data_IF_811888218773
#
_entry.id   IF_811888218773
#
_cell.length_a   1.000
_cell.length_b   1.000
_cell.length_c   1.000
_cell.angle_alpha   90.00
_cell.angle_beta   90.00
_cell.angle_gamma   90.00
#
_symmetry.space_group_name_H-M   'P 1'
#
loop_
_entity.id
_entity.type
_entity.pdbx_description
1 polymer ?
#
# COMPACT_ATOMS: atom_id res chain seq x y z
N UNK A 1 9.06 -2.84 12.87
CA UNK A 1 10.69 -2.58 12.50
C UNK A 1 11.48 -3.29 12.80
N UNK A 2 10.69 -4.26 13.88
CA UNK A 2 12.15 -5.03 14.44
C UNK A 2 11.76 -6.73 13.76
N UNK A 3 10.57 -6.86 12.99
CA UNK A 3 10.16 -8.19 12.81
C UNK A 3 10.21 -7.82 11.26
N UNK A 4 9.55 -7.01 10.42
CA UNK A 4 9.65 -6.82 9.33
C UNK A 4 9.60 -5.60 8.71
N UNK A 5 11.29 -5.06 8.70
CA UNK A 5 11.55 -4.18 8.08
C UNK A 5 11.47 -3.79 6.18
N UNK A 6 10.99 -4.73 5.76
CA UNK A 6 10.50 -4.96 4.26
C UNK A 6 9.32 -4.48 3.78
N UNK A 7 7.99 -4.18 4.34
CA UNK A 7 7.07 -3.94 4.68
C UNK A 7 6.23 -2.29 4.25
N UNK A 8 5.95 -2.17 5.47
CA UNK A 8 5.55 -0.83 6.21
C UNK A 8 6.85 0.25 6.70
N UNK A 9 6.94 1.41 5.72
CA UNK A 9 7.83 2.40 6.55
C UNK A 9 7.90 3.88 6.43
N UNK A 10 8.53 4.61 6.73
CA UNK A 10 8.61 5.93 6.89
C UNK A 10 8.07 6.34 5.28
N UNK A 11 9.11 5.51 4.47
CA UNK A 11 9.49 6.34 3.16
C UNK A 11 8.03 5.63 1.94
N UNK A 12 7.32 4.89 2.77
CA UNK A 12 6.07 4.29 2.45
C UNK A 12 4.43 4.90 1.92
N UNK A 13 3.23 4.38 1.91
CA UNK A 13 2.27 4.85 2.03
C UNK A 13 0.85 4.10 2.43
N UNK A 14 -0.10 4.19 2.58
CA UNK A 14 -0.95 3.26 2.77
C UNK A 14 -2.38 3.79 3.67
N UNK A 15 -3.50 3.16 4.51
CA UNK A 15 -4.64 3.40 4.49
C UNK A 15 -4.98 3.05 6.24
N UNK A 16 -5.94 3.64 6.24
CA UNK A 16 -6.49 3.18 7.63
C UNK A 16 -7.89 3.77 8.26
N UNK A 17 -8.38 2.85 8.76
CA UNK A 17 -9.53 2.88 8.79
C UNK A 17 -10.11 2.82 10.45
N UNK A 18 -11.25 3.86 11.01
CA UNK A 18 -11.11 4.40 13.01
C UNK A 18 -12.36 4.24 12.93
N UNK A 19 -12.92 3.43 13.55
CA UNK A 19 -14.29 3.06 14.08
C UNK A 19 -14.05 3.94 15.64
N UNK A 20 -14.79 5.02 15.75
CA UNK A 20 -15.04 5.57 16.82
C UNK A 20 -16.17 5.33 17.84
N UNK A 21 -16.65 4.11 18.72
CA UNK A 21 -17.18 3.01 19.44
C UNK A 21 -18.33 4.50 19.83
N UNK A 22 -17.99 5.66 20.64
CA UNK A 22 -18.68 6.44 21.36
C UNK A 22 -20.20 7.21 20.46
N UNK A 23 -19.50 7.47 19.18
CA UNK A 23 -20.08 8.63 18.37
C UNK A 23 -20.62 7.41 17.31
N UNK A 24 -20.14 5.99 17.41
CA UNK A 24 -20.89 5.52 16.41
C UNK A 24 -20.11 5.44 15.31
N UNK A 25 -18.94 6.03 14.53
CA UNK A 25 -19.10 6.83 13.44
C UNK A 25 -17.53 6.11 12.66
N UNK A 26 -17.17 5.70 11.88
CA UNK A 26 -15.95 5.08 10.71
C UNK A 26 -15.55 6.48 10.02
N UNK A 27 -14.44 6.61 10.20
CA UNK A 27 -13.13 7.84 9.66
C UNK A 27 -12.69 6.88 8.81
N UNK A 28 -11.64 7.07 7.59
CA UNK A 28 -11.03 6.65 6.86
C UNK A 28 -10.34 7.83 5.99
N UNK A 29 -9.04 7.46 6.27
CA UNK A 29 -7.87 8.68 5.74
C UNK A 29 -6.91 7.88 4.72
N UNK A 30 -6.60 8.22 4.01
CA UNK A 30 -5.94 7.74 2.95
C UNK A 30 -4.44 8.84 2.40
N UNK A 31 -2.83 7.86 2.99
CA UNK A 31 -1.92 8.41 2.62
C UNK A 31 -1.12 8.11 1.92
N UNK A 32 -2.15 7.29 0.59
CA UNK A 32 -0.90 6.39 -0.41
C UNK A 32 0.24 7.38 -0.86
N UNK A 33 1.80 6.99 -1.56
CA UNK A 33 2.12 7.48 -2.17
C UNK A 33 1.74 8.36 -3.16
N UNK A 34 1.83 9.47 -3.27
CA UNK A 34 1.91 10.51 -4.14
C UNK A 34 2.93 10.34 -5.96
N UNK A 35 2.67 10.48 -7.06
CA UNK A 35 3.53 10.30 -8.31
C UNK A 35 4.25 12.01 -7.84
N UNK A 36 5.15 11.90 -8.23
CA UNK A 36 6.26 13.45 -8.54
C UNK A 36 5.43 14.19 -9.64
N UNK A 37 5.38 15.44 -9.83
CA UNK A 37 4.85 16.05 -10.64
C UNK A 37 5.16 15.80 -12.68
N UNK A 38 6.76 15.33 -11.84
CA UNK A 38 7.16 15.67 -13.40
C UNK A 38 7.38 14.13 -14.01
N UNK A 39 6.62 13.00 -13.16
CA UNK A 39 6.40 11.81 -13.54
C UNK A 39 5.68 11.39 -14.91
N UNK A 40 6.19 11.14 -15.98
CA UNK A 40 5.69 10.20 -17.10
C UNK A 40 5.83 9.10 -17.63
N UNK A 41 4.77 8.37 -18.11
CA UNK A 41 4.64 6.57 -18.52
C UNK A 41 5.91 6.06 -19.22
N UNK A 42 6.63 7.10 -20.01
CA UNK A 42 7.60 6.83 -20.72
C UNK A 42 8.72 6.78 -20.01
N UNK A 43 9.13 7.50 -19.19
CA UNK A 43 10.46 7.43 -17.91
C UNK A 43 10.49 5.94 -17.36
N UNK A 44 9.29 5.25 -17.63
CA UNK A 44 9.47 3.91 -16.82
C UNK A 44 9.21 2.44 -17.09
N UNK A 45 9.94 2.71 -18.72
CA UNK A 45 9.63 1.73 -19.42
C UNK A 45 11.37 1.91 -19.93
N UNK A 46 11.99 0.64 -19.83
CA UNK A 46 12.94 0.29 -20.64
C UNK A 46 12.80 -1.29 -20.65
N UNK A 47 13.67 -1.60 -22.22
CA UNK A 47 13.72 -2.66 -22.85
C UNK A 47 12.18 -3.80 -22.96
N UNK A 48 10.93 -2.89 -22.67
CA UNK A 48 9.79 -3.71 -23.17
C UNK A 48 9.52 -4.21 -21.26
N UNK A 49 9.93 -3.55 -20.17
CA UNK A 49 9.98 -3.88 -18.97
C UNK A 49 9.54 -2.74 -18.07
N UNK A 50 8.89 -2.76 -17.14
CA UNK A 50 8.70 -1.46 -16.03
C UNK A 50 9.89 -1.80 -15.35
N UNK A 51 10.44 -0.70 -14.96
CA UNK A 51 11.34 -0.36 -13.92
C UNK A 51 10.94 -0.58 -12.57
N UNK A 52 11.85 -1.91 -11.83
CA UNK A 52 11.24 -2.10 -10.96
C UNK A 52 11.81 -1.51 -9.40
N UNK A 53 13.06 -0.97 -9.43
CA UNK A 53 14.09 -0.88 -8.27
C UNK A 53 14.81 0.64 -8.60
N UNK A 54 15.07 0.93 -7.72
CA UNK A 54 16.25 2.64 -7.97
C UNK A 54 15.41 3.84 -7.50
N UNK A 55 15.55 4.81 -7.63
CA UNK A 55 15.29 6.16 -7.19
C UNK A 55 13.78 6.78 -8.17
N UNK A 56 14.21 6.09 -9.12
CA UNK A 56 13.25 6.42 -10.17
C UNK A 56 11.65 6.24 -10.21
N UNK A 57 11.66 4.79 -9.51
CA UNK A 57 10.31 4.15 -8.96
C UNK A 57 9.72 4.89 -7.94
N UNK A 58 10.46 5.85 -7.15
CA UNK A 58 9.93 6.55 -5.79
C UNK A 58 8.67 7.03 -6.04
N UNK A 59 7.89 6.87 -5.22
CA UNK A 59 6.78 8.12 -5.03
C UNK A 59 6.96 8.81 -3.86
N UNK A 60 6.45 10.33 -4.04
CA UNK A 60 6.38 11.15 -2.77
C UNK A 60 5.65 10.35 -1.26
N UNK A 61 6.18 9.77 -0.63
CA UNK A 61 5.87 8.99 0.91
C UNK A 61 4.54 9.74 1.43
N UNK A 62 3.53 8.82 1.97
CA UNK A 62 2.90 9.25 2.89
C UNK A 62 2.56 8.87 4.42
N UNK A 63 3.07 8.14 4.65
CA UNK A 63 3.38 7.12 6.01
C UNK A 63 3.08 8.21 7.16
N UNK A 64 4.26 9.48 6.88
CA UNK A 64 4.17 10.22 8.10
C UNK A 64 3.36 11.02 8.23
N UNK A 65 3.08 12.03 7.30
CA UNK A 65 1.74 12.20 7.09
C UNK A 65 -0.07 11.90 7.58
N UNK A 66 0.39 10.51 6.78
CA UNK A 66 -1.50 9.97 7.37
C UNK A 66 -1.01 9.02 8.38
N UNK A 67 0.00 8.59 9.46
CA UNK A 67 -0.26 8.30 10.37
C UNK A 67 0.13 9.85 11.77
N UNK A 68 0.36 10.71 11.61
CA UNK A 68 0.08 12.05 11.78
C UNK A 68 -1.15 12.59 12.12
N UNK A 69 -1.64 12.51 10.74
CA UNK A 69 -2.66 12.94 10.77
C UNK A 69 -3.85 12.46 11.87
N UNK A 70 -3.92 10.76 11.40
CA UNK A 70 -4.52 10.05 12.46
C UNK A 70 -4.11 10.61 14.04
N UNK A 71 -2.89 10.55 14.49
CA UNK A 71 -2.66 10.78 16.01
C UNK A 71 -3.42 12.44 16.18
N UNK A 72 -3.15 13.27 15.80
CA UNK A 72 -3.72 14.43 15.86
C UNK A 72 -5.49 14.29 15.89
N UNK A 73 -5.84 13.76 15.22
CA UNK A 73 -7.29 13.48 15.06
C UNK A 73 -8.36 12.57 16.03
N UNK A 74 -7.12 11.79 16.08
CA UNK A 74 -7.57 10.58 17.20
C UNK A 74 -7.09 10.27 18.04
N UNK A 75 -5.59 10.37 18.26
CA UNK A 75 -4.21 10.69 19.49
C UNK A 75 -5.09 11.12 20.74
N UNK A 76 -4.39 10.03 21.75
CA UNK A 76 -4.98 11.08 22.67
C UNK A 76 -3.48 10.87 23.88
N UNK A 77 -2.41 10.34 23.35
CA UNK A 77 -1.24 10.20 23.88
C UNK A 77 0.16 11.51 23.34
N UNK A 78 0.88 12.15 24.26
CA UNK A 78 2.05 13.03 23.09
C UNK A 78 2.63 11.79 21.90
N UNK A 79 3.21 12.61 20.98
CA UNK A 79 3.80 12.15 20.05
C UNK A 79 4.91 11.59 20.51
N UNK A 80 5.91 11.89 20.91
CA UNK A 80 7.29 11.84 21.67
C UNK A 80 6.96 10.47 22.37
N UNK A 81 5.99 10.30 23.50
CA UNK A 81 6.15 9.09 24.64
C UNK A 81 5.55 7.74 22.97
N UNK A 82 4.70 8.25 22.14
CA UNK A 82 4.23 7.05 21.42
C UNK A 82 5.24 6.65 20.25
N UNK A 83 6.66 7.59 20.03
CA UNK A 83 7.56 7.48 19.05
C UNK A 83 9.04 6.51 19.84
N UNK A 84 9.23 6.73 21.30
CA UNK A 84 10.19 6.88 22.06
C UNK A 84 10.33 5.20 21.77
N UNK A 85 9.43 3.86 22.25
CA UNK A 85 9.77 2.58 22.19
C UNK A 85 10.84 2.49 20.41
N UNK A 86 10.31 3.09 19.65
CA UNK A 86 10.67 2.78 18.04
C UNK A 86 12.38 3.85 17.99
N UNK A 87 12.41 4.72 18.63
CA UNK A 87 13.41 5.93 19.03
C UNK A 87 14.56 4.31 19.23
N UNK A 88 14.58 4.54 20.80
CA UNK A 88 15.53 3.47 21.35
C UNK A 88 15.58 2.27 20.58
N UNK A 89 14.90 1.36 20.11
CA UNK A 89 14.88 -0.51 19.12
C UNK A 89 15.98 0.42 18.17
N UNK A 90 15.73 1.52 17.22
CA UNK A 90 16.71 1.88 16.18
C UNK A 90 18.09 2.30 16.69
N UNK A 91 18.10 3.16 17.82
CA UNK A 91 19.48 3.76 18.60
C UNK A 91 20.05 2.48 19.31
N UNK A 92 19.67 1.37 19.88
CA UNK A 92 19.91 0.40 20.95
C UNK A 92 20.42 -0.47 20.37
N UNK A 93 19.68 -0.67 19.45
CA UNK A 93 19.78 -1.90 18.61
C UNK A 93 18.74 -3.09 18.64
N UNK A 94 18.46 -3.55 17.94
CA UNK A 94 17.74 -5.34 18.28
C UNK A 94 18.65 -6.62 17.50
N UNK A 95 18.45 -7.64 18.37
CA UNK A 95 18.69 -8.99 17.66
C UNK A 95 18.63 -9.18 16.71
N UNK A 96 18.95 -9.71 15.26
CA UNK A 96 18.83 -10.03 13.92
C UNK A 96 18.13 -11.57 14.00
N UNK A 97 16.55 -11.57 13.88
CA UNK A 97 16.26 -12.50 13.72
C UNK A 97 16.28 -13.80 12.33
N UNK A 98 16.22 -14.85 12.62
CA UNK A 98 16.01 -15.91 11.14
C UNK A 98 14.93 -15.19 9.96
N UNK A 99 14.15 -14.72 10.78
CA UNK A 99 13.55 -14.32 9.49
C UNK A 99 13.79 -13.12 8.90
N UNK A 100 14.52 -12.11 9.40
CA UNK A 100 15.49 -11.09 9.21
C UNK A 100 15.94 -11.25 7.84
N UNK A 101 16.77 -12.22 8.38
CA UNK A 101 18.22 -12.43 7.85
C UNK A 101 17.37 -13.23 6.37
N UNK A 102 16.54 -14.07 6.97
CA UNK A 102 15.73 -14.78 4.95
C UNK A 102 15.58 -13.72 4.55
N UNK A 103 14.59 -12.95 5.04
CA UNK A 103 13.89 -11.90 3.65
C UNK A 103 15.33 -11.35 2.78
N UNK A 104 16.08 -10.90 4.05
CA UNK A 104 17.56 -9.88 3.25
C UNK A 104 18.20 -10.62 2.41
N UNK A 105 17.77 -12.51 2.09
CA UNK A 105 18.59 -12.92 1.21
C UNK A 105 17.74 -12.57 -0.03
N UNK A 106 16.82 -12.45 0.12
CA UNK A 106 15.65 -12.17 -1.01
C UNK A 106 15.69 -10.82 -1.80
N UNK A 107 15.99 -9.87 -0.49
CA UNK A 107 16.06 -8.42 -1.02
C UNK A 107 17.24 -8.16 -1.61
N UNK A 108 18.22 -9.33 -2.03
CA UNK A 108 19.82 -8.92 -2.27
C UNK A 108 19.62 -8.22 -3.57
N UNK A 109 18.81 -8.58 -4.60
CA UNK A 109 18.84 -8.19 -5.49
C UNK A 109 18.09 -6.60 -6.16
N UNK A 110 17.00 -6.09 -4.98
CA UNK A 110 17.11 -4.89 -5.40
C UNK A 110 17.54 -3.87 -4.47
N UNK A 111 18.56 -4.60 -3.21
CA UNK A 111 19.05 -3.60 -2.08
C UNK A 111 20.63 -3.16 -2.21
N UNK A 112 21.55 -4.29 -3.12
CA UNK A 112 22.54 -4.28 -3.27
C UNK A 112 23.34 -3.32 -4.04
N UNK A 113 22.62 -2.71 -5.18
CA UNK A 113 22.32 -1.63 -6.43
C UNK A 113 22.32 -0.47 -5.43
N UNK A 114 21.92 -0.25 -4.31
CA UNK A 114 21.90 0.89 -3.47
C UNK A 114 23.31 0.99 -2.33
N UNK A 115 23.88 2.02 -2.43
CA UNK A 115 25.00 1.91 -1.32
C UNK A 115 24.81 1.97 -0.15
N UNK A 116 23.69 2.63 0.27
CA UNK A 116 23.13 3.43 1.79
C UNK A 116 22.44 1.78 2.01
N UNK A 117 22.08 1.19 1.61
CA UNK A 117 21.07 -0.54 1.47
C UNK A 117 22.04 -1.39 2.15
N UNK A 118 23.07 -1.60 1.06
CA UNK A 118 24.08 -2.72 0.62
C UNK A 118 24.88 -2.39 2.11
N UNK A 119 25.24 -1.37 3.03
CA UNK A 119 26.22 -0.82 3.82
C UNK A 119 25.28 -0.77 5.13
N UNK A 120 23.98 -0.96 4.79
CA UNK A 120 22.91 -0.92 6.51
C UNK A 120 22.72 -2.61 6.50
N UNK A 121 22.51 -3.16 5.29
CA UNK A 121 22.01 -4.39 5.74
C UNK A 121 22.63 -5.59 5.18
N UNK A 122 23.90 -5.32 4.56
CA UNK A 122 24.87 -6.54 4.22
C UNK A 122 26.32 -6.30 4.89
N UNK A 123 26.77 -7.33 4.73
CA UNK A 123 28.45 -7.10 4.87
C UNK A 123 29.17 -6.99 3.60
N UNK A 124 30.42 -6.72 3.94
CA UNK A 124 31.60 -5.98 2.77
C UNK A 124 31.40 -8.04 1.61
N UNK A 125 30.78 -8.90 2.18
CA UNK A 125 30.92 -9.53 1.35
C UNK A 125 29.67 -9.91 0.95
N UNK A 126 28.83 -8.97 1.21
CA UNK A 126 27.13 -9.08 0.41
C UNK A 126 26.64 -10.17 1.16
N UNK A 127 26.43 -10.31 2.50
CA UNK A 127 26.01 -11.60 2.97
C UNK A 127 24.95 -10.55 4.12
N UNK A 128 23.90 -11.34 4.23
CA UNK A 128 22.76 -10.33 5.15
C UNK A 128 23.43 -10.57 6.31
N UNK A 129 22.69 -9.36 7.26
CA UNK A 129 23.15 -9.23 8.90
C UNK A 129 23.20 -10.48 9.58
N UNK A 130 24.13 -10.99 9.84
CA UNK A 130 24.25 -11.98 11.08
C UNK A 130 23.10 -12.28 12.10
N UNK A 131 22.44 -13.81 11.97
CA UNK A 131 21.88 -13.69 13.32
C UNK A 131 21.94 -13.92 14.55
N UNK A 132 20.91 -13.21 15.18
CA UNK A 132 22.13 -12.83 16.95
C UNK A 132 22.31 -11.38 17.02
N UNK A 133 23.16 -11.19 15.56
CA UNK A 133 24.24 -9.79 15.87
C UNK A 133 22.76 -8.34 16.25
N UNK A 134 23.57 -7.44 16.75
CA UNK A 134 22.84 -6.88 17.18
C UNK A 134 23.00 -5.28 15.86
N UNK A 135 22.00 -5.24 15.30
CA UNK A 135 21.54 -4.63 14.33
C UNK A 135 20.82 -3.11 15.10
N UNK A 136 21.44 -1.61 14.70
CA UNK A 136 21.11 -0.93 14.94
C UNK A 136 21.11 0.49 13.77
N UNK A 137 20.24 1.17 13.70
CA UNK A 137 19.85 1.58 13.10
C UNK A 137 20.20 3.71 13.12
N UNK A 138 21.26 4.50 13.41
CA UNK A 138 21.50 5.40 14.28
C UNK A 138 20.58 6.27 13.12
N UNK A 139 20.60 6.61 11.85
CA UNK A 139 20.18 7.60 11.22
C UNK A 139 18.66 7.56 11.25
N UNK A 140 18.21 6.19 11.24
CA UNK A 140 16.47 6.04 11.75
C UNK A 140 16.26 6.55 13.12
N UNK A 141 17.00 6.75 13.92
CA UNK A 141 16.50 7.20 15.21
C UNK A 141 16.71 8.64 15.07
N UNK A 142 17.44 9.09 14.58
CA UNK A 142 17.51 10.72 14.59
C UNK A 142 16.23 10.94 13.47
N UNK A 143 15.98 9.95 12.77
CA UNK A 143 14.73 10.68 11.89
C UNK A 143 13.32 10.65 12.87
N UNK A 144 13.25 9.74 13.05
CA UNK A 144 12.03 9.26 14.39
C UNK A 144 12.18 10.20 15.32
N UNK A 145 13.57 10.97 15.84
CA UNK A 145 13.28 12.00 17.13
C UNK A 145 13.39 13.27 16.33
N UNK A 146 13.79 13.74 15.29
CA UNK A 146 13.07 14.57 14.60
C UNK A 146 11.85 15.18 14.58
N UNK A 147 10.96 13.71 13.83
CA UNK A 147 9.37 13.75 13.69
C UNK A 147 8.89 14.33 15.44
N UNK A 148 9.57 13.09 16.54
CA UNK A 148 8.68 13.67 17.32
C UNK A 148 8.52 14.32 17.91
N UNK A 149 9.61 15.90 17.19
CA UNK A 149 9.89 17.15 18.10
C UNK A 149 9.60 17.90 17.64
N UNK A 150 8.83 17.86 15.87
CA UNK A 150 8.51 18.53 14.87
C UNK A 150 7.49 18.44 14.03
N UNK A 151 7.07 16.88 14.18
CA UNK A 151 6.04 16.44 13.52
C UNK A 151 5.86 16.22 11.71
N UNK A 152 4.89 16.23 10.95
CA UNK A 152 5.38 16.02 9.67
C UNK A 152 5.92 16.94 8.95
N UNK A 153 5.97 18.32 9.27
CA UNK A 153 6.99 19.61 9.31
C UNK A 153 8.31 19.23 8.87
N UNK A 154 8.93 18.87 9.51
CA UNK A 154 10.44 18.10 9.46
C UNK A 154 10.71 17.41 8.12
N UNK A 155 9.05 16.77 7.81
CA UNK A 155 9.38 15.66 6.97
C UNK A 155 9.18 15.92 5.01
N UNK A 156 8.12 16.63 5.52
CA UNK A 156 7.65 17.18 4.12
C UNK A 156 8.52 18.85 3.56
N UNK A 157 8.74 19.55 4.67
CA UNK A 157 8.58 20.66 4.42
C UNK A 157 10.62 21.44 4.97
N UNK A 158 10.71 20.09 5.84
CA UNK A 158 12.27 20.44 6.43
C UNK A 158 13.28 19.64 6.00
N UNK A 159 14.11 19.43 7.27
CA UNK A 159 15.66 18.63 7.08
C UNK A 159 15.29 17.48 6.08
N UNK A 160 14.51 16.36 6.16
CA UNK A 160 14.03 15.21 5.92
C UNK A 160 13.73 15.60 4.26
N UNK A 161 12.91 16.02 3.86
CA UNK A 161 12.57 16.51 2.96
C UNK A 161 13.52 16.87 1.73
N UNK A 162 14.52 17.85 2.37
CA UNK A 162 15.73 17.65 1.57
C UNK A 162 16.86 16.86 1.53
N UNK A 163 16.52 15.74 2.24
CA UNK A 163 17.55 14.73 1.79
C UNK A 163 16.57 13.96 1.26
N UNK A 164 16.09 13.44 1.46
CA UNK A 164 15.00 12.87 -0.53
C UNK A 164 14.96 12.98 -1.71
N UNK A 165 14.58 14.87 -1.76
CA UNK A 165 14.88 15.38 -3.12
C UNK A 165 16.37 15.40 -3.39
N UNK A 166 17.12 15.76 -2.85
CA UNK A 166 18.83 15.76 -3.07
C UNK A 166 19.32 14.38 -3.37
N UNK A 167 19.15 13.54 -2.39
CA UNK A 167 19.07 11.92 -3.00
C UNK A 167 18.49 11.22 -4.37
N UNK A 168 17.30 11.66 -4.43
CA UNK A 168 16.76 11.41 -5.65
C UNK A 168 17.11 11.89 -6.80
N UNK A 169 17.09 13.22 -6.75
CA UNK A 169 17.50 13.77 -7.87
C UNK A 169 19.09 13.47 -8.52
N UNK A 170 19.81 13.50 -7.64
CA UNK A 170 21.18 12.57 -7.69
C UNK A 170 21.20 11.50 -8.33
N UNK A 171 20.35 10.80 -8.33
CA UNK A 171 20.38 9.23 -8.53
C UNK A 171 19.46 8.68 -9.92
N UNK A 172 19.05 10.04 -10.64
CA UNK A 172 17.91 9.68 -11.68
C UNK A 172 16.04 9.51 -11.14
N UNK A 173 16.44 9.79 -9.51
CA UNK A 173 14.83 9.88 -9.79
C UNK A 173 13.87 11.13 -9.48
N UNK A 174 12.77 11.20 -9.51
CA UNK A 174 11.98 12.66 -9.83
C UNK A 174 11.17 13.14 -8.47
N UNK A 175 11.54 13.05 -7.35
CA UNK A 175 10.53 13.86 -6.18
C UNK A 175 11.60 14.56 -6.03
N UNK A 176 11.27 16.28 -6.11
CA UNK A 176 11.63 17.32 -5.93
C UNK A 176 11.13 18.18 -4.08
N UNK A 177 11.86 19.02 -3.98
CA UNK A 177 10.81 19.92 -2.69
C UNK A 177 9.45 20.04 -2.67
N UNK A 178 9.53 20.84 -3.62
CA UNK A 178 7.95 21.08 -4.12
C UNK A 178 6.57 19.64 -3.96
N UNK A 179 6.93 18.41 -4.75
CA UNK A 179 6.39 17.60 -4.23
C UNK A 179 6.43 17.17 -2.79
N UNK A 180 7.14 17.61 -2.36
CA UNK A 180 7.47 16.84 -0.55
C UNK A 180 6.38 17.84 -0.18
N UNK A 181 6.54 19.06 -0.71
CA UNK A 181 5.43 20.34 0.52
C UNK A 181 3.93 20.37 -0.46
N UNK A 182 3.87 19.75 -1.27
CA UNK A 182 2.58 19.25 -1.50
C UNK A 182 1.90 18.27 -1.31
N UNK A 183 2.41 17.11 -0.73
CA UNK A 183 1.86 16.37 -0.19
C UNK A 183 1.04 15.82 1.09
N UNK A 184 -0.09 15.48 1.15
CA UNK A 184 -1.75 15.94 1.96
C UNK A 184 -2.23 14.29 1.61
N UNK A 185 -2.39 13.50 3.05
CA UNK A 185 -3.33 12.27 3.62
C UNK A 185 -4.92 13.38 3.95
N UNK A 186 -5.04 12.17 2.96
CA UNK A 186 -6.86 13.09 3.01
C UNK A 186 -8.05 12.34 3.32
N UNK A 187 -8.93 12.85 3.95
CA UNK A 187 -10.01 11.53 4.62
C UNK A 187 -10.51 11.40 3.43
N UNK A 188 -11.21 9.93 2.64
CA UNK A 188 -12.21 9.74 2.31
C UNK A 188 -13.17 9.18 2.97
N UNK A 189 -15.01 8.98 2.20
CA UNK A 189 -15.78 8.64 2.92
C UNK A 189 -15.66 7.18 2.41
N UNK A 190 -15.60 6.40 4.09
CA UNK A 190 -15.93 4.69 4.09
C UNK A 190 -16.84 4.59 2.92
N UNK A 191 -16.45 3.14 2.48
CA UNK A 191 -17.51 2.78 1.43
C UNK A 191 -18.37 1.64 2.42
N UNK A 192 -19.58 0.96 2.27
CA UNK A 192 -20.43 -0.07 3.17
C UNK A 192 -21.20 -0.85 2.67
N UNK A 193 -21.51 -2.24 3.09
CA UNK A 193 -22.45 -2.86 2.08
C UNK A 193 -22.57 -3.79 3.75
N UNK A 194 -24.31 -4.25 3.14
CA UNK A 194 -24.87 -5.73 3.99
C UNK A 194 -24.28 -6.79 3.50
N UNK A 195 -24.16 -7.84 4.65
CA UNK A 195 -23.92 -8.80 4.20
C UNK A 195 -24.28 -9.77 5.49
N UNK A 196 -25.03 -11.10 4.71
CA UNK A 196 -25.95 -11.51 6.18
C UNK A 196 -26.51 -11.07 7.62
N UNK A 197 -26.89 -9.59 7.39
CA UNK A 197 -27.33 -8.90 8.37
C UNK A 197 -25.96 -8.36 9.19
N UNK A 198 -24.98 -8.36 8.39
CA UNK A 198 -23.45 -7.73 9.08
C UNK A 198 -23.33 -6.46 8.03
N UNK A 199 -22.96 -5.60 9.15
CA UNK A 199 -22.52 -4.26 8.23
C UNK A 199 -20.96 -4.36 8.03
N UNK A 200 -20.65 -4.10 6.90
CA UNK A 200 -19.35 -4.51 6.43
C UNK A 200 -19.23 -2.67 5.53
N UNK A 201 -17.36 -2.50 6.48
CA UNK A 201 -17.43 -1.07 6.04
C UNK A 201 -15.94 -1.92 5.44
N UNK A 202 -15.30 -0.80 4.29
CA UNK A 202 -14.23 -0.52 3.95
C UNK A 202 -13.43 1.07 3.59
N UNK A 203 -11.86 0.71 2.75
CA UNK A 203 -11.37 2.08 2.07
C UNK A 203 -12.50 1.97 0.78
N UNK A 204 -12.58 3.07 0.70
CA UNK A 204 -12.97 3.66 -0.70
C UNK A 204 -11.56 3.58 -1.69
N UNK A 205 -11.78 3.36 -2.84
CA UNK A 205 -11.05 3.99 -4.05
C UNK A 205 -10.50 5.12 -3.68
N UNK A 206 -8.83 5.08 -3.91
CA UNK A 206 -8.13 4.77 -4.41
C UNK A 206 -7.80 3.25 -4.44
N UNK A 207 -7.97 2.86 -2.91
CA UNK A 207 -7.98 1.29 -2.63
C UNK A 207 -8.93 0.76 -3.16
N UNK A 208 -8.23 -0.72 -4.53
CA UNK A 208 -9.50 -1.36 -5.40
C UNK A 208 -9.99 -2.89 -3.91
N UNK A 209 -9.41 -2.47 -3.27
CA UNK A 209 -9.56 -4.11 -2.42
C UNK A 209 -11.03 -4.31 -1.35
N UNK A 210 -10.70 -2.75 -0.98
CA UNK A 210 -12.22 -2.65 -0.68
C UNK A 210 -13.81 -2.69 -1.32
N UNK A 211 -13.42 -2.16 -2.75
CA UNK A 211 -14.46 -2.35 -3.20
C UNK A 211 -15.39 -4.04 -4.12
N UNK A 212 -13.32 -4.55 -4.44
CA UNK A 212 -13.80 -5.84 -4.99
C UNK A 212 -14.33 -6.85 -3.35
N UNK A 213 -13.73 -6.64 -2.33
CA UNK A 213 -14.58 -7.08 -1.32
C UNK A 213 -15.93 -6.95 -0.77
N UNK A 214 -16.50 -5.94 -1.40
CA UNK A 214 -17.54 -5.59 -0.23
C UNK A 214 -18.94 -5.88 -2.03
N UNK A 215 -18.26 -6.24 -3.60
CA UNK A 215 -19.09 -6.10 -4.34
C UNK A 215 -19.42 -8.17 -4.18
N UNK A 216 -17.74 -8.90 -4.31
CA UNK A 216 -17.82 -9.78 -3.81
C UNK A 216 -18.72 -10.26 -2.89
N UNK A 217 -19.06 -9.76 -1.86
CA UNK A 217 -19.72 -10.36 -0.52
C UNK A 217 -21.18 -9.83 -1.23
N UNK A 218 -21.37 -9.22 -1.72
CA UNK A 218 -22.95 -9.13 -2.40
C UNK A 218 -22.96 -9.94 -3.06
N UNK A 219 -22.61 -10.20 -4.50
CA UNK A 219 -22.74 -11.71 -5.04
C UNK A 219 -22.85 -12.66 -4.62
N UNK A 220 -21.60 -13.32 -2.81
CA UNK A 220 -22.15 -14.06 -2.62
C UNK A 220 -23.18 -14.55 -2.03
N UNK A 221 -23.96 -13.38 -1.17
CA UNK A 221 -25.00 -13.33 -0.62
C UNK A 221 -26.47 -14.14 -1.08
N UNK A 222 -26.42 -14.13 -2.94
CA UNK A 222 -27.16 -14.57 -3.50
C UNK A 222 -27.37 -16.28 -3.53
N UNK A 223 -26.34 -16.48 -2.58
CA UNK A 223 -26.08 -18.43 -2.44
C UNK A 223 -25.61 -18.89 -1.46
N UNK A 224 -26.39 -19.87 -0.97
CA UNK A 224 -26.59 -21.04 0.29
C UNK A 224 -25.08 -21.46 0.15
N UNK A 225 -24.41 -20.68 0.61
CA UNK A 225 -23.00 -21.20 0.96
C UNK A 225 -22.59 -22.32 1.68
N UNK A 226 -23.87 -22.33 2.73
CA UNK A 226 -23.65 -23.64 4.26
C UNK A 226 -24.23 -24.98 3.56
N UNK A 227 -25.28 -25.09 2.64
CA UNK A 227 -25.41 -26.21 2.17
C UNK A 227 -24.46 -26.42 0.78
N UNK A 228 -23.57 -25.89 0.50
CA UNK A 228 -22.47 -26.08 -0.66
C UNK A 228 -21.35 -26.90 -0.05
N UNK A 229 -21.28 -26.58 1.30
CA UNK A 229 -19.95 -27.08 2.28
C UNK A 229 -18.84 -26.55 2.48
N UNK A 230 -18.31 -26.69 3.54
CA UNK A 230 -16.70 -25.73 4.05
C UNK A 230 -15.81 -26.22 2.99
N UNK A 231 -15.48 -25.46 2.41
CA UNK A 231 -13.83 -25.41 1.22
C UNK A 231 -14.10 -26.67 0.00
N UNK A 232 -15.35 -27.08 -0.01
CA UNK A 232 -16.19 -27.58 -1.03
C UNK A 232 -15.82 -27.43 -2.76
N UNK A 233 -15.33 -28.10 -3.44
CA UNK A 233 -15.71 -27.62 -5.23
C UNK A 233 -16.52 -26.90 -5.39
N UNK A 234 -18.22 -26.89 -4.79
CA UNK A 234 -18.69 -26.26 -4.73
C UNK A 234 -18.95 -24.26 -4.75
N UNK A 235 -17.92 -24.34 -3.26
CA UNK A 235 -18.23 -23.60 -2.63
C UNK A 235 -16.86 -22.77 -2.99
N UNK A 236 -15.20 -23.45 -3.30
CA UNK A 236 -14.47 -22.67 -4.40
C UNK A 236 -14.87 -22.24 -5.74
N UNK A 237 -15.58 -22.86 -6.54
CA UNK A 237 -15.99 -22.49 -8.20
C UNK A 237 -16.99 -21.13 -7.57
N UNK A 238 -17.66 -21.10 -6.79
CA UNK A 238 -18.67 -19.46 -6.62
C UNK A 238 -17.65 -18.98 -5.66
N UNK A 239 -16.74 -19.34 -5.33
CA UNK A 239 -16.18 -17.67 -4.68
C UNK A 239 -15.25 -17.27 -5.95
N UNK A 240 -14.61 -18.38 -6.69
CA UNK A 240 -13.75 -17.79 -7.54
C UNK A 240 -14.83 -17.14 -8.59
N UNK A 241 -16.14 -17.33 -9.40
CA UNK A 241 -16.61 -16.92 -9.97
C UNK A 241 -17.07 -15.66 -9.92
N UNK A 242 -17.62 -15.68 -8.34
CA UNK A 242 -17.71 -14.08 -7.89
C UNK A 242 -16.64 -13.24 -8.02
N UNK A 243 -15.58 -13.51 -7.66
CA UNK A 243 -14.45 -12.52 -7.57
C UNK A 243 -14.07 -12.16 -8.82
N UNK A 244 -14.01 -13.23 -9.55
CA UNK A 244 -13.33 -12.81 -11.66
C UNK A 244 -14.49 -11.46 -11.97
N UNK A 245 -15.59 -11.77 -11.55
CA UNK A 245 -16.53 -10.25 -11.59
C UNK A 245 -16.13 -9.35 -10.93
N UNK A 246 -16.19 -9.66 -10.20
CA UNK A 246 -15.66 -8.25 -9.01
C UNK A 246 -14.35 -7.37 -9.16
N UNK A 247 -13.08 -8.62 -10.15
CA UNK A 247 -11.84 -7.86 -10.95
C UNK A 247 -12.29 -7.33 -11.77
N UNK A 248 -12.84 -8.19 -12.74
CA UNK A 248 -13.40 -7.51 -13.90
C UNK A 248 -14.14 -5.77 -13.90
N UNK A 249 -14.89 -5.70 -12.78
CA UNK A 249 -15.65 -4.60 -12.95
C UNK A 249 -14.00 -3.70 -12.10
N UNK A 250 -13.32 -4.08 -11.43
CA UNK A 250 -12.21 -3.71 -10.64
C UNK A 250 -11.37 -2.82 -12.06
N UNK A 251 -11.29 -3.70 -13.05
CA UNK A 251 -10.15 -3.90 -14.30
C UNK A 251 -10.98 -2.54 -15.39
N UNK A 252 -12.08 -2.82 -15.54
CA UNK A 252 -12.64 -1.29 -16.08
C UNK A 252 -13.22 0.07 -15.50
N UNK A 253 -13.17 -0.29 -13.95
CA UNK A 253 -14.17 1.10 -13.31
C UNK A 253 -13.52 1.49 -12.90
N UNK A 254 -12.50 0.97 -12.09
CA UNK A 254 -11.25 1.59 -11.03
C UNK A 254 -10.72 2.72 -11.42
N UNK A 255 -10.11 3.51 -10.20
CA UNK A 255 -9.50 4.94 -10.29
C UNK A 255 -9.23 5.45 -9.24
N UNK A 256 -8.68 6.45 -9.54
CA UNK A 256 -7.91 7.84 -8.28
C UNK A 256 -9.26 8.70 -8.45
N UNK A 257 -9.87 8.42 -6.98
CA UNK A 257 -11.62 9.75 -7.41
C UNK A 257 -11.17 10.85 -7.41
N UNK A 258 -9.80 11.23 -7.05
CA UNK A 258 -9.61 13.01 -7.26
C UNK A 258 -9.67 13.16 -8.72
N UNK A 259 -9.74 12.04 -9.86
CA UNK A 259 -9.37 12.16 -11.34
C UNK A 259 -10.09 11.69 -12.23
N UNK A 260 -10.88 10.96 -11.26
CA UNK A 260 -11.87 9.25 -12.04
C UNK A 260 -13.39 8.93 -11.88
N UNK A 261 -14.58 9.42 -11.88
CA UNK A 261 -15.62 9.31 -11.46
C UNK A 261 -15.45 7.61 -11.30
N UNK A 262 -15.72 7.07 -10.33
CA UNK A 262 -15.46 5.42 -9.50
C UNK A 262 -17.49 5.45 -9.83
N UNK A 263 -17.76 4.52 -10.30
CA UNK A 263 -19.17 4.36 -9.83
C UNK A 263 -19.33 3.01 -9.00
N UNK A 264 -19.09 3.97 -7.45
CA UNK A 264 -19.44 3.00 -6.16
C UNK A 264 -20.45 2.59 -6.15
N UNK A 265 -21.77 3.27 -6.18
CA UNK A 265 -23.02 3.18 -6.03
C UNK A 265 -23.49 1.78 -7.26
N UNK A 266 -23.34 1.98 -8.55
CA UNK A 266 -23.65 1.02 -8.78
C UNK A 266 -23.22 -0.13 -8.60
N UNK A 267 -21.63 -0.52 -8.57
CA UNK A 267 -20.81 -1.87 -8.26
C UNK A 267 -21.30 -2.37 -6.66
N UNK A 268 -21.59 -1.44 -6.16
CA UNK A 268 -22.31 -1.61 -5.01
C UNK A 268 -23.65 -2.01 -4.84
N UNK A 269 -24.37 -1.89 -6.01
CA UNK A 269 -25.72 -2.08 -5.39
C UNK A 269 -26.29 -3.72 -5.63
N UNK A 270 -27.22 -3.77 -4.71
CA UNK A 270 -27.35 -5.27 -4.33
C UNK A 270 -28.14 -5.80 -6.00
N UNK A 271 -28.70 -4.85 -6.40
CA UNK A 271 -29.09 -5.45 -7.72
C UNK A 271 -28.29 -6.08 -8.89
N UNK A 272 -27.36 -4.85 -9.10
CA UNK A 272 -26.71 -5.44 -10.31
C UNK A 272 -25.24 -6.44 -9.83
N UNK A 273 -25.20 -6.47 -8.15
CA UNK A 273 -24.81 -8.24 -8.15
C UNK A 273 -25.54 -9.29 -7.67
N UNK A 274 -26.76 -8.80 -7.92
CA UNK A 274 -27.76 -10.35 -8.53
C UNK A 274 -27.66 -10.73 -9.77
N UNK A 275 -27.69 -9.76 -10.88
CA UNK A 275 -27.81 -9.76 -12.18
C UNK A 275 -26.49 -10.60 -12.69
N UNK A 276 -25.29 -10.01 -11.61
CA UNK A 276 -24.15 -11.38 -12.36
C UNK A 276 -23.85 -12.55 -11.44
N UNK A 277 -24.46 -12.17 -9.73
CA UNK A 277 -24.75 -13.59 -9.46
C UNK A 277 -25.92 -14.95 -10.22
N UNK A 278 -26.48 -14.08 -11.19
CA UNK A 278 -27.55 -14.86 -12.09
C UNK A 278 -26.48 -15.36 -13.09
N UNK A 279 -25.48 -15.11 -13.79
CA UNK A 279 -24.46 -15.15 -14.63
C UNK A 279 -23.71 -16.62 -14.41
N UNK A 280 -23.58 -16.73 -12.96
CA UNK A 280 -22.53 -18.34 -12.27
C UNK A 280 -23.50 -19.18 -12.45
N UNK A 281 -23.00 -20.44 -13.32
CA UNK A 281 -23.45 -21.21 -13.64
C UNK A 281 -22.50 -22.59 -12.74
N UNK A 282 -22.92 -23.70 -12.99
CA UNK A 282 -22.16 -25.06 -12.06
C UNK A 282 -20.96 -25.29 -13.34
N UNK A 283 -20.86 -24.43 -14.31
CA UNK A 283 -19.40 -24.36 -14.89
C UNK A 283 -18.72 -23.28 -15.26
N UNK A 284 -17.10 -23.68 -14.96
CA UNK A 284 -16.55 -22.21 -14.94
C UNK A 284 -16.66 -21.66 -16.22
N UNK A 285 -16.85 -20.57 -16.29
CA UNK A 285 -16.93 -18.91 -16.81
C UNK A 285 -15.68 -18.77 -17.78
N UNK A 286 -15.76 -19.23 -19.54
CA UNK A 286 -14.36 -19.49 -20.00
C UNK A 286 -13.42 -17.81 -19.85
N UNK A 287 -12.19 -18.24 -20.09
CA UNK A 287 -11.39 -17.09 -20.32
C UNK A 287 -11.64 -16.42 -21.43
N UNK A 288 -12.19 -14.62 -21.17
CA UNK A 288 -12.30 -13.65 -22.26
C UNK A 288 -13.56 -13.38 -22.52
N UNK A 289 -14.69 -14.70 -21.57
CA UNK A 289 -16.26 -13.77 -21.60
C UNK A 289 -16.24 -13.18 -20.20
N UNK A 290 -15.89 -12.39 -19.31
CA UNK A 290 -15.45 -11.61 -18.43
C UNK A 290 -15.04 -10.61 -18.23
N UNK A 291 -13.74 -10.93 -19.06
CA UNK A 291 -12.92 -10.05 -19.93
C UNK A 291 -12.56 -9.61 -21.24
N UNK A 292 -12.96 -8.64 -21.51
CA UNK A 292 -12.37 -7.82 -22.95
C UNK A 292 -10.56 -8.30 -22.89
N UNK A 293 -10.01 -8.58 -23.21
CA UNK A 293 -8.32 -8.13 -22.88
C UNK A 293 -7.42 -9.94 -22.31
N UNK A 294 -6.20 -9.52 -23.06
CA UNK A 294 -5.21 -9.94 -22.98
C UNK A 294 -4.10 -9.65 -21.60
N UNK A 295 -4.90 -11.49 -20.94
CA UNK A 295 -4.11 -11.20 -19.42
C UNK A 295 -2.50 -11.33 -19.56
N UNK A 296 -1.76 -10.22 -19.24
CA UNK A 296 -0.68 -10.14 -19.28
C UNK A 296 -0.60 -10.76 -18.00
N UNK A 297 0.33 -11.48 -17.73
CA UNK A 297 1.02 -12.12 -16.56
C UNK A 297 1.41 -10.50 -15.50
N UNK A 298 1.12 -10.23 -14.65
CA UNK A 298 1.69 -9.35 -13.59
C UNK A 298 2.44 -9.83 -12.78
N UNK A 299 3.78 -9.79 -12.52
CA UNK A 299 4.12 -10.43 -10.99
C UNK A 299 3.32 -9.85 -10.00
N UNK A 300 2.83 -10.14 -8.99
CA UNK A 300 2.43 -10.03 -7.79
C UNK A 300 3.40 -9.85 -6.55
N UNK A 301 3.47 -8.84 -6.12
CA UNK A 301 4.19 -8.36 -4.74
C UNK A 301 3.69 -8.79 -3.67
N UNK A 302 3.95 -9.91 -2.62
CA UNK A 302 3.16 -10.16 -1.96
C UNK A 302 3.56 -9.53 -0.44
N UNK A 303 3.96 -8.76 -0.60
CA UNK A 303 4.63 -7.58 0.82
C UNK A 303 3.89 -6.40 0.78
N UNK A 304 3.18 -6.77 2.16
CA UNK A 304 1.63 -5.84 2.35
C UNK A 304 2.16 -6.01 4.03
N UNK A 305 2.05 -5.11 5.25
CA UNK A 305 2.09 -4.83 6.54
C UNK A 305 0.20 -4.42 7.10
N UNK A 306 -0.06 -5.59 7.51
CA UNK A 306 -1.43 -4.94 7.50
C UNK A 306 -1.93 -5.43 9.50
N UNK A 307 -2.50 -4.71 10.21
CA UNK A 307 -2.68 -4.89 11.43
C UNK A 307 -4.08 -3.95 12.20
N UNK A 308 -4.77 -4.85 12.76
CA UNK A 308 -5.78 -4.38 13.77
C UNK A 308 -5.93 -4.22 14.94
N UNK A 309 -6.35 -3.39 15.66
CA UNK A 309 -6.01 -2.66 16.86
C UNK A 309 -7.86 -2.74 17.32
N UNK A 310 -8.15 -3.23 19.16
CA UNK A 310 -9.25 -3.05 19.28
C UNK A 310 -8.97 -2.76 20.36
N UNK A 311 -9.68 -1.49 21.28
CA UNK A 311 -9.31 -1.15 22.89
C UNK A 311 -10.47 -1.62 23.84
N UNK A 312 -10.06 -1.78 24.89
CA UNK A 312 -11.35 -2.22 25.70
C UNK A 312 -12.56 -1.04 25.92
N UNK A 313 -12.61 0.09 25.14
CA UNK A 313 -13.70 0.51 24.81
C UNK A 313 -15.07 0.81 23.59
N UNK A 314 -13.95 -0.20 23.20
CA UNK A 314 -14.79 -0.89 21.61
C UNK A 314 -14.44 -0.42 20.31
N UNK A 315 -13.56 1.19 20.67
CA UNK A 315 -12.82 1.71 19.06
C UNK A 315 -12.09 0.64 18.63
N UNK A 316 -11.86 0.96 17.08
CA UNK A 316 -11.06 -0.07 16.31
C UNK A 316 -10.19 0.59 15.45
N UNK A 317 -9.34 0.04 15.21
CA UNK A 317 -8.21 0.38 14.07
C UNK A 317 -7.96 -0.78 13.45
N UNK A 318 -8.15 0.01 11.88
CA UNK A 318 -7.50 -1.40 10.70
C UNK A 318 -6.57 -0.28 9.94
N UNK A 319 -5.40 -1.26 9.89
CA UNK A 319 -4.17 -0.36 9.15
C UNK A 319 -3.40 -0.88 7.81
N UNK A 320 -3.31 -0.84 7.07
CA UNK A 320 -2.61 -1.46 5.74
C UNK A 320 -1.47 -0.29 5.09
N UNK A 321 -0.21 -0.69 5.26
CA UNK A 321 0.78 0.00 4.98
C UNK A 321 1.72 -0.47 4.39
N UNK A 322 2.57 0.21 3.44
CA UNK A 322 3.37 -0.79 2.65
C UNK A 322 4.50 0.48 1.74
N UNK A 323 5.60 -0.43 1.07
CA UNK A 323 6.95 0.34 0.39
C UNK A 323 6.14 -0.34 -0.76
N UNK A 324 5.19 -0.81 -1.55
CA UNK A 324 4.99 -1.92 -2.78
C UNK A 324 5.28 -3.15 -2.45
N UNK A 325 6.67 -3.47 -3.27
CA UNK A 325 7.50 -4.42 -2.70
C UNK A 325 8.23 -5.04 -1.90
N UNK A 326 8.75 -6.27 -1.61
CA UNK A 326 9.86 -6.55 -0.26
C UNK A 326 10.83 -5.31 -0.36
N UNK A 327 11.04 -4.03 0.49
CA UNK A 327 12.03 -3.40 1.12
C UNK A 327 12.06 -2.39 -0.07
N UNK A 328 11.12 -2.47 -0.84
CA UNK A 328 10.22 -0.98 -1.74
C UNK A 328 11.25 -1.21 -3.36
N UNK A 329 11.46 -0.12 -3.09
CA UNK A 329 12.89 0.01 -4.65
C UNK A 329 14.08 -0.27 -4.02
N UNK A 330 14.28 -0.97 -3.07
CA UNK A 330 15.98 -0.85 -2.41
C UNK A 330 16.77 0.42 -1.91
N UNK A 331 16.29 0.94 -2.16
CA UNK A 331 16.59 2.23 -1.72
C UNK A 331 16.48 2.86 -0.39
N UNK A 332 17.70 3.32 0.48
CA UNK A 332 17.72 3.55 2.00
C UNK A 332 18.09 5.09 1.68
N UNK A 333 17.27 6.39 2.10
CA UNK A 333 17.89 7.52 2.28
C UNK A 333 18.79 7.65 3.14
N UNK A 334 19.94 8.15 3.05
CA UNK A 334 21.45 7.56 3.57
C UNK A 334 21.58 8.40 5.18
N UNK A 335 21.25 9.91 4.80
CA UNK A 335 20.97 10.76 5.92
C UNK A 335 19.73 9.93 6.81
N UNK A 336 18.85 9.74 6.34
CA UNK A 336 17.57 9.41 6.97
C UNK A 336 17.59 7.84 7.67
N UNK A 337 17.80 6.95 7.11
CA UNK A 337 18.17 5.80 7.15
C UNK A 337 16.66 5.30 7.23
N UNK A 338 16.06 5.87 6.52
CA UNK A 338 14.88 4.50 6.07
C UNK A 338 14.68 4.21 4.57
N UNK A 339 13.97 3.12 4.26
CA UNK A 339 13.61 2.15 3.18
C UNK A 339 12.63 3.49 2.26
N UNK A 340 12.68 3.53 0.79
CA UNK A 340 11.92 4.19 0.48
C UNK A 340 10.72 3.13 -0.66
N UNK A 341 9.46 3.55 -1.23
CA UNK A 341 8.91 2.79 -1.61
C UNK A 341 9.11 2.79 -3.34
N UNK A 342 8.61 1.58 -3.83
CA UNK A 342 8.59 1.37 -5.33
C UNK A 342 7.03 1.64 -6.15
N UNK A 343 6.11 2.74 -5.71
CA UNK A 343 4.89 2.66 -6.05
C UNK A 343 4.64 3.37 -7.28
N UNK A 344 5.72 3.47 -7.97
CA UNK A 344 5.55 4.51 -9.29
C UNK A 344 5.43 3.39 -10.16
N UNK A 345 5.68 1.79 -9.63
CA UNK A 345 5.35 0.86 -10.25
C UNK A 345 3.54 0.48 -10.80
N UNK A 346 2.82 1.02 -9.79
CA UNK A 346 1.30 0.06 -9.31
C UNK A 346 0.62 1.02 -10.56
N UNK A 347 0.85 2.50 -11.02
CA UNK A 347 1.04 3.14 -12.59
C UNK A 347 0.75 2.28 -13.72
N UNK A 348 -0.18 2.36 -14.49
CA UNK A 348 -0.37 1.79 -15.74
C UNK A 348 0.38 2.70 -16.68
N UNK A 349 1.61 2.08 -17.38
CA UNK A 349 2.50 2.63 -17.81
C UNK A 349 2.13 2.17 -19.43
N UNK A 350 1.22 1.25 -19.51
CA UNK A 350 0.97 0.98 -21.07
C UNK A 350 -0.59 1.53 -21.45
N UNK A 351 -0.64 2.02 -22.68
CA UNK A 351 -1.98 2.59 -22.91
C UNK A 351 -3.51 1.52 -22.62
N UNK A 352 -4.11 2.46 -21.88
CA UNK A 352 -5.43 1.86 -21.40
C UNK A 352 -6.24 3.38 -20.38
N UNK A 353 -7.12 2.68 -19.55
CA UNK A 353 -7.89 3.81 -18.21
C UNK A 353 -7.15 4.37 -17.30
N UNK A 354 -5.98 3.35 -16.71
CA UNK A 354 -5.07 3.94 -15.80
C UNK A 354 -3.82 4.02 -16.55
N UNK A 355 -3.62 4.99 -17.70
CA UNK A 355 -2.45 5.31 -18.76
C UNK A 355 -2.02 6.39 -17.89
N UNK A 356 -0.79 6.84 -17.87
CA UNK A 356 0.10 8.25 -17.14
C UNK A 356 0.03 9.35 -18.58
N UNK A 357 -0.31 8.85 -19.70
CA UNK A 357 -0.44 9.36 -20.85
C UNK A 357 -1.55 10.76 -20.65
N UNK A 358 -2.63 10.18 -20.51
CA UNK A 358 -3.77 11.38 -20.71
C UNK A 358 -3.72 12.95 -19.95
N UNK A 359 -2.82 13.01 -19.06
CA UNK A 359 -1.92 13.95 -18.19
C UNK A 359 -3.26 14.50 -17.25
N UNK A 360 -3.74 13.68 -17.08
CA UNK A 360 -4.62 14.02 -15.68
C UNK A 360 -4.62 13.10 -14.78
N UNK A 361 -3.91 12.06 -14.70
CA UNK A 361 -3.80 11.20 -13.33
C UNK A 361 -3.25 9.75 -13.46
N UNK A 362 -2.58 10.02 -12.44
CA UNK A 362 -1.94 8.26 -12.03
C UNK A 362 -2.45 8.04 -11.65
N UNK A 363 -3.46 6.89 -12.28
CA UNK A 363 -4.64 6.30 -11.79
C UNK A 363 -4.57 5.48 -10.53
N UNK A 364 -4.46 5.57 -9.63
CA UNK A 364 -3.97 4.10 -8.89
C UNK A 364 -5.04 3.15 -8.49
N UNK A 365 -4.36 2.08 -8.85
CA UNK A 365 -5.03 0.86 -8.61
C UNK A 365 -4.61 0.00 -7.68
N UNK A 366 -3.74 0.10 -7.20
CA UNK A 366 -2.94 -1.37 -6.48
C UNK A 366 -3.93 -0.82 -4.89
N UNK A 367 -4.35 -1.22 -3.80
CA UNK A 367 -4.09 -1.35 -2.84
C UNK A 367 -2.95 -2.25 -2.31
N UNK A 368 -2.65 -2.22 -1.01
CA UNK A 368 -1.78 -2.72 -0.32
C UNK A 368 -1.99 -4.91 -0.14
N UNK A 369 -3.21 -4.98 -0.37
CA UNK A 369 -2.97 -6.42 -0.59
C UNK A 369 -3.09 -7.04 -2.29
N UNK A 370 -3.35 -5.98 -3.18
CA UNK A 370 -3.61 -6.65 -4.55
C UNK A 370 -2.59 -5.69 -5.30
N UNK A 371 -1.63 -6.22 -5.67
CA UNK A 371 -0.74 -5.72 -6.79
C UNK A 371 -0.99 -6.23 -7.99
N UNK A 372 -2.08 -6.42 -8.29
CA UNK A 372 -2.39 -6.69 -10.12
C UNK A 372 -2.63 -5.19 -10.42
N UNK A 373 -1.78 -5.30 -11.43
CA UNK A 373 -1.57 -4.04 -12.41
C UNK A 373 -3.40 -4.37 -13.09
N UNK A 374 -3.89 -2.96 -13.16
CA UNK A 374 -5.09 -2.58 -14.16
C UNK A 374 -3.84 -2.92 -15.63
#
# INVERSE_FOLDING_TARGET
IRDSPRAGNLGGGGFVLIYDKENDDVSSIDYRSAAPKSATSDLFIQDDSVVRFGHLVNAVPGSVAGLLKTHQDHGTMPLADLLMPSIRLARDGFEVTHDLNYVLEWGKESMLSNEASNNKFYSANEDPLEIKSIFKQPNLAKTLFMISKKGADVFYRGEIAKWISEESLSNGGLITLEDMASYEAKYREPIETSYRGYKIISMAPAASGGLVLLQTLNILENFNLKDSGHNSAKTIHILSEAMQRAYADRAEYHGDPDFYDVPIKQILSKQYSKDLSNQISGMRTPDGQIYEGDLKKYDESPDTTHFSVIDSEGNAVSNTYTLGSSFGSGVTIKKGGFLMNNQMRNFSHFHGRNDMQYGTCLLYTSDAADDRNC
#
